data_IF_926585653816
#
_entry.id   IF_926585653816
#
_cell.length_a   1.000
_cell.length_b   1.000
_cell.length_c   1.000
_cell.angle_alpha   90.00
_cell.angle_beta   90.00
_cell.angle_gamma   90.00
#
_symmetry.space_group_name_H-M   'P 1'
#
loop_
_entity.id
_entity.type
_entity.pdbx_description
1 polymer ?
#
# COMPACT_ATOMS: atom_id res chain seq x y z
N UNK A 1 60.94 17.40 -20.61
CA UNK A 1 60.46 15.81 -19.87
C UNK A 1 58.93 16.54 -20.21
N UNK A 2 58.30 17.42 -20.91
CA UNK A 2 56.87 17.04 -21.01
C UNK A 2 55.75 16.35 -21.59
N UNK A 3 55.94 16.44 -22.54
CA UNK A 3 55.28 15.85 -23.75
C UNK A 3 54.53 14.15 -23.05
N UNK A 4 55.42 13.22 -22.48
CA UNK A 4 55.23 11.82 -22.08
C UNK A 4 54.21 11.85 -21.33
N UNK A 5 53.98 13.15 -19.82
CA UNK A 5 52.99 13.13 -19.17
C UNK A 5 51.80 13.14 -19.60
N UNK A 6 51.56 14.28 -20.15
CA UNK A 6 50.61 14.46 -20.97
C UNK A 6 49.61 13.45 -21.96
N UNK A 7 50.48 12.51 -22.78
CA UNK A 7 50.30 11.30 -23.57
C UNK A 7 49.81 10.03 -22.38
N UNK A 8 50.05 10.22 -21.42
CA UNK A 8 49.93 9.27 -20.06
C UNK A 8 48.42 9.27 -19.36
N UNK A 9 48.58 10.89 -19.42
CA UNK A 9 47.21 11.51 -18.34
C UNK A 9 46.54 10.79 -18.98
N UNK A 10 45.73 11.36 -20.44
CA UNK A 10 45.15 11.01 -21.48
C UNK A 10 44.39 10.03 -21.66
N UNK A 11 45.65 8.84 -22.00
CA UNK A 11 45.24 7.22 -21.92
C UNK A 11 44.45 6.92 -20.37
N UNK A 12 44.78 7.48 -19.47
CA UNK A 12 44.50 7.55 -18.43
C UNK A 12 42.79 8.05 -17.94
N UNK A 13 42.64 8.83 -18.40
CA UNK A 13 41.26 9.21 -18.43
C UNK A 13 40.78 8.71 -20.01
N UNK A 14 41.12 8.21 -20.85
CA UNK A 14 40.68 7.80 -21.58
C UNK A 14 39.69 6.15 -21.22
N UNK A 15 40.78 5.26 -20.37
CA UNK A 15 40.31 4.50 -19.89
C UNK A 15 39.07 4.44 -19.02
N UNK A 16 39.75 5.33 -18.08
CA UNK A 16 38.38 5.63 -17.12
C UNK A 16 36.90 5.85 -17.28
N UNK A 17 36.81 6.70 -18.95
CA UNK A 17 35.54 6.75 -19.06
C UNK A 17 34.61 5.71 -19.93
N UNK A 18 35.60 4.36 -20.65
CA UNK A 18 35.42 3.54 -20.85
C UNK A 18 34.82 2.73 -20.07
N UNK A 19 35.47 3.07 -18.46
CA UNK A 19 34.96 1.97 -17.33
C UNK A 19 33.63 2.41 -16.78
N UNK A 20 33.45 3.44 -16.86
CA UNK A 20 32.33 4.77 -16.26
C UNK A 20 31.08 3.87 -17.48
N UNK A 21 30.96 3.23 -18.51
CA UNK A 21 29.78 3.19 -19.62
C UNK A 21 28.92 1.71 -18.97
N UNK A 22 28.25 2.50 -17.37
CA UNK A 22 27.01 1.83 -16.70
C UNK A 22 25.74 1.97 -17.62
N UNK A 23 25.38 0.92 -18.43
CA UNK A 23 24.35 1.20 -19.23
C UNK A 23 23.11 0.91 -18.27
N UNK A 24 22.71 2.00 -17.75
CA UNK A 24 21.54 1.67 -16.81
C UNK A 24 20.63 0.82 -17.45
N UNK A 25 20.24 -0.31 -17.18
CA UNK A 25 19.09 -1.33 -17.36
C UNK A 25 18.07 -1.07 -17.24
N UNK A 26 16.89 -0.78 -17.55
CA UNK A 26 15.82 -0.14 -16.76
C UNK A 26 15.40 -2.00 -17.09
N UNK A 27 14.66 -2.64 -15.50
CA UNK A 27 14.30 -3.79 -15.11
C UNK A 27 13.19 -3.54 -16.54
N UNK A 28 12.49 -5.14 -16.45
CA UNK A 28 11.01 -5.33 -17.18
C UNK A 28 10.56 -4.82 -16.44
N UNK A 29 9.22 -4.18 -17.28
CA UNK A 29 8.01 -4.10 -17.02
C UNK A 29 7.32 -5.01 -16.08
N UNK A 30 6.69 -4.56 -14.88
CA UNK A 30 5.94 -5.49 -14.19
C UNK A 30 4.68 -5.53 -14.55
N UNK A 31 3.94 -6.65 -14.76
CA UNK A 31 2.26 -6.67 -15.09
C UNK A 31 1.79 -6.25 -13.78
N UNK A 32 0.30 -5.65 -13.76
CA UNK A 32 -0.06 -5.07 -12.79
C UNK A 32 -0.34 -6.10 -11.43
N UNK A 33 -1.03 -7.35 -11.72
CA UNK A 33 -0.86 -7.85 -10.11
C UNK A 33 0.02 -8.19 -9.87
N UNK A 34 1.39 -8.33 -10.12
CA UNK A 34 3.08 -8.29 -9.54
C UNK A 34 2.98 -7.07 -8.60
N UNK A 35 2.28 -6.49 -8.69
CA UNK A 35 2.40 -5.29 -7.64
C UNK A 35 0.74 -4.74 -7.13
N UNK A 36 0.17 -5.06 -7.39
CA UNK A 36 -1.65 -4.80 -6.92
C UNK A 36 -1.12 -5.64 -5.26
N UNK A 37 -1.35 -4.97 -4.36
CA UNK A 37 -1.38 -6.08 -2.97
C UNK A 37 -2.25 -7.00 -2.91
N UNK A 38 -2.22 -7.95 -2.14
CA UNK A 38 -3.17 -9.34 -1.76
C UNK A 38 -4.23 -8.65 -1.20
N UNK A 39 -5.30 -8.90 -1.16
CA UNK A 39 -6.57 -8.81 -0.47
C UNK A 39 -6.21 -9.11 0.94
N UNK A 40 -7.13 -8.11 2.26
CA UNK A 40 -6.79 -8.41 3.51
C UNK A 40 -7.39 -9.28 3.86
N UNK A 41 -7.13 -10.73 4.65
CA UNK A 41 -8.03 -11.74 4.63
C UNK A 41 -8.35 -11.65 6.14
N UNK A 42 -7.84 -10.73 7.36
CA UNK A 42 -8.02 -10.64 9.12
C UNK A 42 -8.80 -9.48 9.02
N UNK A 43 -9.26 -8.77 8.20
CA UNK A 43 -10.16 -8.15 8.77
C UNK A 43 -11.14 -8.19 9.60
N UNK A 44 -11.26 -7.63 10.79
CA UNK A 44 -11.87 -7.78 12.24
C UNK A 44 -12.61 -6.68 12.76
N UNK A 45 -13.72 -6.80 12.86
CA UNK A 45 -14.66 -5.15 14.11
C UNK A 45 -14.79 -5.94 15.23
N UNK A 46 -15.00 -4.77 15.86
CA UNK A 46 -15.71 -4.67 17.35
C UNK A 46 -16.70 -3.40 17.94
N UNK A 47 -17.64 -3.49 18.40
CA UNK A 47 -18.11 -2.32 18.94
C UNK A 47 -17.45 -1.75 20.44
N UNK A 48 -17.17 -1.08 20.75
CA UNK A 48 -16.29 -0.25 22.28
C UNK A 48 -17.16 0.96 22.23
N UNK A 49 -18.31 1.13 23.55
CA UNK A 49 -18.19 2.43 23.82
C UNK A 49 -19.39 3.82 22.39
N UNK A 50 -20.17 2.99 22.11
CA UNK A 50 -20.76 3.66 21.00
C UNK A 50 -19.47 3.72 19.77
N UNK A 51 -18.71 3.53 19.53
CA UNK A 51 -17.56 3.43 18.47
C UNK A 51 -17.64 1.81 17.41
N UNK A 52 -17.86 1.65 16.03
CA UNK A 52 -16.72 0.65 15.75
C UNK A 52 -15.48 0.57 15.58
N UNK A 53 -15.09 -0.13 16.30
CA UNK A 53 -13.42 -0.10 15.90
C UNK A 53 -12.89 -1.19 14.96
N UNK A 54 -12.51 -0.87 13.95
CA UNK A 54 -12.12 -2.02 13.00
C UNK A 54 -10.40 -2.48 13.05
N UNK A 55 -9.98 -3.55 13.00
CA UNK A 55 -8.52 -3.60 12.75
C UNK A 55 -7.94 -4.73 11.93
N UNK A 56 -6.86 -4.34 11.53
CA UNK A 56 -6.33 -5.90 10.12
C UNK A 56 -4.74 -5.39 10.19
N UNK A 57 -4.49 -6.30 9.45
CA UNK A 57 -2.83 -6.57 9.07
C UNK A 57 -2.70 -5.90 7.71
N UNK A 58 -1.50 -5.57 7.45
CA UNK A 58 -0.74 -4.29 6.53
C UNK A 58 -0.36 -5.62 5.46
N UNK A 59 -0.94 -5.99 3.88
CA UNK A 59 -0.74 -7.11 3.42
C UNK A 59 0.92 -6.63 2.76
N UNK A 60 1.96 -8.02 2.73
CA UNK A 60 2.75 -7.64 2.39
C UNK A 60 3.34 -8.57 1.17
N UNK A 61 2.54 -8.99 0.62
CA UNK A 61 2.69 -9.47 -0.61
C UNK A 61 1.44 -9.24 -1.78
N UNK A 62 1.81 -9.75 -2.82
CA UNK A 62 1.19 -9.14 -4.20
C UNK A 62 -0.11 -10.21 -3.76
N UNK A 63 -0.85 -10.40 -5.33
CA UNK A 63 -1.88 -10.75 -5.49
C UNK A 63 -1.00 -12.66 -6.05
N UNK A 64 0.25 -12.30 -6.51
CA UNK A 64 0.81 -12.86 -7.36
C UNK A 64 2.11 -13.56 -6.05
N UNK A 65 1.92 -13.48 -5.37
CA UNK A 65 2.62 -13.38 -3.80
C UNK A 65 4.44 -12.79 -3.80
N UNK A 66 4.66 -11.88 -4.75
CA UNK A 66 5.60 -10.80 -4.84
C UNK A 66 5.65 -9.95 -3.40
N UNK A 67 6.60 -9.60 -3.10
CA UNK A 67 6.96 -8.77 -1.96
C UNK A 67 6.03 -7.07 -2.50
N UNK A 68 5.19 -6.58 -1.48
CA UNK A 68 4.66 -5.62 -1.84
C UNK A 68 5.26 -4.53 -0.70
N UNK A 69 6.18 -3.53 -1.16
CA UNK A 69 6.97 -2.59 -0.80
C UNK A 69 6.54 -1.68 0.38
N UNK A 70 5.34 -0.87 -0.22
CA UNK A 70 4.78 0.68 0.21
C UNK A 70 3.23 0.23 -0.18
N UNK A 71 2.30 0.48 1.22
CA UNK A 71 1.24 0.91 0.69
C UNK A 71 0.90 2.31 1.23
N UNK A 72 0.19 2.98 0.37
CA UNK A 72 0.29 4.65 0.89
C UNK A 72 -0.74 4.62 1.53
N UNK A 73 -2.15 4.23 1.21
CA UNK A 73 -3.50 4.42 1.77
C UNK A 73 -4.09 2.69 2.04
N UNK A 74 -5.12 2.91 3.16
CA UNK A 74 -6.69 2.38 3.26
C UNK A 74 -7.67 2.61 3.19
N UNK A 75 -8.42 2.57 2.42
CA UNK A 75 -9.64 2.74 2.04
C UNK A 75 -11.19 2.40 2.73
N UNK A 76 -11.00 2.37 3.84
CA UNK A 76 -12.71 2.26 4.50
C UNK A 76 -13.46 2.57 3.62
N UNK A 77 -14.47 1.23 3.22
CA UNK A 77 -15.49 1.35 3.04
C UNK A 77 -16.62 0.40 3.83
N UNK A 78 -17.96 1.00 4.26
CA UNK A 78 -19.44 0.63 4.41
C UNK A 78 -20.38 0.75 3.86
N UNK A 79 -21.20 -0.48 4.71
CA UNK A 79 -22.55 -0.08 4.17
C UNK A 79 -23.90 -0.68 4.87
N UNK A 80 -24.66 0.86 5.53
CA UNK A 80 -25.64 0.47 6.79
C UNK A 80 -26.56 0.21 5.88
N UNK A 81 -27.24 -1.45 6.25
CA UNK A 81 -28.56 -2.12 6.10
C UNK A 81 -29.62 -1.36 6.32
N UNK A 82 -30.03 -1.24 5.63
CA UNK A 82 -32.16 -0.20 6.40
C UNK A 82 -32.10 1.06 5.63
N UNK A 83 -30.46 1.77 5.40
CA UNK A 83 -30.65 3.39 5.61
C UNK A 83 -31.10 4.19 4.07
N UNK A 84 -31.36 3.05 3.16
CA UNK A 84 -31.11 3.12 1.16
C UNK A 84 -29.60 2.58 1.23
N UNK A 85 -28.60 2.71 1.82
CA UNK A 85 -27.53 2.28 0.94
C UNK A 85 -27.79 1.15 0.27
N UNK A 86 -27.65 1.02 -0.42
CA UNK A 86 -27.80 0.04 -2.17
C UNK A 86 -26.02 -0.53 -2.04
N UNK A 87 -24.78 0.28 -1.92
CA UNK A 87 -23.95 -0.06 -2.33
C UNK A 87 -22.77 0.23 -1.07
N UNK A 88 -21.78 -0.43 -0.87
CA UNK A 88 -20.48 0.15 -0.28
C UNK A 88 -20.04 1.61 -0.25
N UNK A 89 -20.00 2.15 0.10
CA UNK A 89 -19.44 3.69 0.11
C UNK A 89 -18.03 4.25 0.80
N UNK A 90 -17.41 4.54 0.55
CA UNK A 90 -16.21 5.64 1.28
C UNK A 90 -16.60 5.78 2.93
N UNK A 91 -16.11 5.26 3.59
CA UNK A 91 -16.21 5.93 5.46
C UNK A 91 -15.33 6.90 5.27
N UNK A 92 -13.86 6.41 5.39
CA UNK A 92 -12.85 7.44 5.54
C UNK A 92 -11.36 6.30 4.24
N UNK A 93 -10.26 6.99 4.66
CA UNK A 93 -9.30 6.60 3.94
C UNK A 93 -7.54 7.05 5.19
N UNK A 94 -7.27 5.84 5.30
CA UNK A 94 -6.41 5.67 6.64
C UNK A 94 -4.90 5.89 5.66
N UNK A 95 -3.93 7.04 5.86
CA UNK A 95 -2.68 7.12 5.27
C UNK A 95 -2.01 6.39 5.92
N UNK A 96 -0.69 5.52 5.54
CA UNK A 96 -0.18 4.75 6.16
C UNK A 96 1.41 5.78 6.59
N UNK A 97 1.85 6.64 5.91
CA UNK A 97 3.13 7.14 6.04
C UNK A 97 4.29 6.23 5.60
N UNK A 98 4.25 5.57 5.63
CA UNK A 98 5.10 3.99 4.95
C UNK A 98 6.50 4.74 4.25
N UNK A 99 6.78 6.04 3.28
CA UNK A 99 7.17 6.54 2.91
C UNK A 99 7.96 6.96 3.70
N UNK A 100 9.58 6.35 3.40
CA UNK A 100 10.60 6.81 4.61
C UNK A 100 10.45 6.71 6.14
N UNK A 101 9.77 5.47 6.40
CA UNK A 101 9.51 5.03 7.44
C UNK A 101 10.63 4.00 7.63
N UNK A 102 11.67 4.00 9.03
CA UNK A 102 12.24 3.03 8.96
C UNK A 102 12.17 1.77 9.62
N UNK A 103 11.08 2.07 10.30
CA UNK A 103 10.01 0.73 10.83
C UNK A 103 8.64 1.04 10.11
N UNK A 104 8.22 -0.52 9.29
CA UNK A 104 6.62 -0.48 8.61
C UNK A 104 5.56 -0.89 10.04
N UNK A 105 4.40 -0.48 10.18
CA UNK A 105 3.15 -0.73 11.11
C UNK A 105 3.05 -1.90 10.30
N UNK A 106 2.91 -2.71 11.20
CA UNK A 106 2.30 -4.43 10.90
C UNK A 106 1.04 -4.46 10.44
N UNK A 107 0.05 -3.40 11.46
CA UNK A 107 -1.58 -3.42 11.72
C UNK A 107 -2.00 -2.19 11.80
N UNK A 108 -3.23 -2.12 11.64
CA UNK A 108 -3.82 -1.01 11.78
C UNK A 108 -4.83 -1.01 12.30
N UNK A 109 -5.33 -0.15 13.04
CA UNK A 109 -6.84 0.41 13.54
C UNK A 109 -7.20 1.60 12.90
N UNK A 110 -8.85 1.42 12.98
CA UNK A 110 -9.80 2.45 12.65
C UNK A 110 -10.84 2.89 13.60
N UNK A 111 -11.38 3.54 14.46
CA UNK A 111 -12.49 4.04 15.22
C UNK A 111 -13.63 5.25 14.62
N UNK A 112 -14.55 4.40 14.65
CA UNK A 112 -15.77 5.62 13.84
C UNK A 112 -16.87 5.88 14.89
N UNK A 113 -17.25 7.21 15.35
CA UNK A 113 -18.79 6.92 16.16
C UNK A 113 -19.61 6.67 14.67
N UNK A 114 -20.16 5.31 15.15
CA UNK A 114 -21.83 5.17 14.81
C UNK A 114 -22.98 5.24 15.45
N UNK A 115 -24.19 5.95 15.06
CA UNK A 115 -24.95 6.29 15.30
C UNK A 115 -25.79 4.32 15.97
N UNK A 116 -26.53 3.94 17.25
CA UNK A 116 -26.72 2.33 17.09
C UNK A 116 -27.98 2.20 16.01
N UNK A 117 -28.71 3.32 15.65
CA UNK A 117 -29.74 3.56 14.39
C UNK A 117 -29.33 3.03 12.68
N UNK A 118 -28.12 3.14 12.66
CA UNK A 118 -27.54 3.10 11.76
C UNK A 118 -27.13 1.00 11.25
N UNK A 119 -27.02 0.57 12.52
CA UNK A 119 -26.72 -0.69 12.50
C UNK A 119 -27.87 -1.62 11.90
N UNK A 120 -27.40 -2.76 11.40
CA UNK A 120 -26.12 -3.23 10.91
C UNK A 120 -25.51 -2.74 9.88
N UNK A 121 -24.02 -2.02 10.17
CA UNK A 121 -23.41 -1.94 9.28
C UNK A 121 -21.97 -2.93 8.79
N UNK A 122 -22.37 -3.52 7.14
CA UNK A 122 -21.14 -4.22 7.03
C UNK A 122 -20.13 -3.00 6.35
N UNK A 123 -18.19 -3.54 6.82
CA UNK A 123 -17.78 -2.98 6.50
C UNK A 123 -16.75 -3.70 5.55
N UNK A 124 -15.52 -3.24 5.04
CA UNK A 124 -14.30 -3.81 4.37
C UNK A 124 -13.31 -2.71 3.66
N UNK A 125 -11.75 -3.39 3.69
CA UNK A 125 -11.06 -2.28 3.42
C UNK A 125 -10.20 -2.76 2.29
N UNK A 126 -10.00 -1.61 1.44
CA UNK A 126 -9.29 -1.87 -0.14
C UNK A 126 -7.36 -1.34 0.35
N UNK A 127 -7.00 -1.42 0.13
CA UNK A 127 -5.33 -1.40 0.11
C UNK A 127 -4.59 -0.37 -1.02
N UNK A 128 -4.51 0.69 -1.16
CA UNK A 128 -3.98 1.04 -2.30
C UNK A 128 -2.24 1.28 -1.72
N UNK A 129 -1.42 1.30 -3.12
CA UNK A 129 0.20 1.54 -3.48
C UNK A 129 -0.07 2.83 -3.77
N UNK A 130 1.49 3.55 -3.75
CA UNK A 130 2.07 5.10 -3.83
C UNK A 130 1.82 4.92 -5.57
N UNK A 131 1.91 4.48 -6.05
CA UNK A 131 1.87 3.90 -7.73
C UNK A 131 0.26 3.84 -8.35
N UNK A 132 -0.40 3.72 -7.08
CA UNK A 132 -1.68 3.99 -7.71
C UNK A 132 -2.51 1.79 -7.78
N UNK A 133 -2.13 1.38 -7.69
CA UNK A 133 -2.72 -0.30 -7.70
C UNK A 133 -3.69 -0.45 -6.38
N UNK A 134 -4.66 -0.92 -6.43
CA UNK A 134 -5.21 -0.91 -5.89
C UNK A 134 -5.73 -2.39 -5.80
N UNK A 135 -5.76 -3.00 -4.37
CA UNK A 135 -6.46 -4.47 -4.08
C UNK A 135 -8.12 -4.89 -4.33
N UNK A 136 -7.98 -6.25 -4.06
CA UNK A 136 -9.43 -6.50 -4.41
C UNK A 136 -9.82 -6.02 -2.64
N UNK A 137 -11.02 -6.07 -2.56
CA UNK A 137 -12.00 -5.96 -1.18
C UNK A 137 -11.26 -6.84 -0.30
N UNK A 138 -11.11 -5.97 0.78
CA UNK A 138 -11.07 -7.66 2.36
C UNK A 138 -12.28 -8.83 2.17
N UNK A 139 -11.93 -8.81 3.06
CA UNK A 139 -12.59 -10.11 3.60
C UNK A 139 -14.09 -9.31 4.36
N UNK A 140 -15.41 -9.45 4.26
CA UNK A 140 -16.29 -8.42 4.71
C UNK A 140 -16.84 -8.40 6.25
N UNK A 141 -16.65 -7.91 7.31
CA UNK A 141 -17.71 -8.18 8.10
C UNK A 141 -18.56 -7.18 8.82
N UNK A 142 -19.55 -7.33 9.56
CA UNK A 142 -20.71 -7.04 10.21
C UNK A 142 -20.91 -6.55 11.70
N UNK A 143 -21.11 -5.34 11.48
CA UNK A 143 -21.26 -4.94 13.06
C UNK A 143 -22.86 -4.54 13.17
N UNK A 144 -23.62 -5.88 14.45
CA UNK A 144 -24.93 -5.65 14.63
C UNK A 144 -25.08 -5.45 15.61
N UNK A 145 -26.37 -5.00 16.17
CA UNK A 145 -26.45 -4.70 17.80
C UNK A 145 -26.07 -5.53 18.36
#
# INVERSE_FOLDING_TARGET
MGRSSHMLLSALLALFFFFTSSCARRGPLRAPEDVRPAPIDDLAARWIDGQVELHWSRPNRSETGRRVDEIADFIIEHQCIGRGDSDFSVAATVATGERGRFRRVRSYRYRRDVPEEWLPCRYRVVSKTYDGYVSEPSNTVEITR
#
